data_IF_758348556066
#
_entry.id   IF_758348556066
#
_cell.length_a   1.000
_cell.length_b   1.000
_cell.length_c   1.000
_cell.angle_alpha   90.00
_cell.angle_beta   90.00
_cell.angle_gamma   90.00
#
_symmetry.space_group_name_H-M   'P 1'
#
loop_
_entity.id
_entity.type
_entity.pdbx_description
1 polymer ?
#
# COMPACT_ATOMS: atom_id res chain seq x y z
N UNK A 1 20.06 19.69 -19.53
CA UNK A 1 18.65 19.79 -18.94
C UNK A 1 18.32 20.72 -18.01
N UNK A 2 17.65 21.65 -17.98
CA UNK A 2 17.20 22.72 -17.00
C UNK A 2 16.30 22.50 -16.09
N UNK A 3 15.89 22.00 -14.94
CA UNK A 3 14.70 21.90 -14.18
C UNK A 3 14.73 23.01 -13.56
N UNK A 4 13.93 23.72 -13.34
CA UNK A 4 13.66 24.45 -12.27
C UNK A 4 12.19 24.22 -11.91
N UNK A 5 12.16 24.66 -10.06
CA UNK A 5 10.77 24.35 -9.29
C UNK A 5 10.81 24.57 -8.09
N UNK A 6 10.04 25.16 -7.38
CA UNK A 6 10.09 25.36 -5.95
C UNK A 6 10.43 24.07 -4.98
N UNK A 7 11.15 24.10 -3.80
CA UNK A 7 11.96 22.97 -3.03
C UNK A 7 10.60 22.76 -1.99
N UNK A 8 10.71 21.41 -1.88
CA UNK A 8 10.15 20.95 -0.80
C UNK A 8 10.68 20.17 0.30
N UNK A 9 11.19 20.06 1.14
CA UNK A 9 12.13 19.24 1.48
C UNK A 9 11.79 18.92 2.91
N UNK A 10 12.04 17.91 3.52
CA UNK A 10 12.01 16.60 4.69
C UNK A 10 12.78 15.26 4.79
N UNK A 11 13.38 15.15 5.78
CA UNK A 11 14.03 13.99 5.93
C UNK A 11 13.01 12.75 6.00
N UNK A 12 11.83 13.05 6.34
CA UNK A 12 10.22 11.86 6.49
C UNK A 12 9.94 12.25 4.79
N UNK A 13 9.93 11.33 4.41
CA UNK A 13 9.38 11.41 2.78
C UNK A 13 7.90 10.98 3.30
N UNK A 14 7.13 10.43 3.92
CA UNK A 14 5.85 10.72 4.42
C UNK A 14 5.64 11.97 5.37
N UNK A 15 5.81 12.97 5.53
CA UNK A 15 5.74 13.97 5.69
C UNK A 15 5.69 15.20 4.57
N UNK A 16 7.01 15.02 3.97
CA UNK A 16 7.02 15.47 2.85
C UNK A 16 5.70 15.56 1.58
N UNK A 17 5.49 14.41 1.42
CA UNK A 17 4.19 14.07 0.29
C UNK A 17 2.74 14.95 0.87
N UNK A 18 3.05 15.35 2.00
CA UNK A 18 1.48 16.34 2.72
C UNK A 18 1.32 17.76 2.18
N UNK A 19 2.32 18.03 1.93
CA UNK A 19 3.20 19.28 1.45
C UNK A 19 3.15 19.36 0.02
N UNK A 20 3.83 18.37 -0.36
CA UNK A 20 4.42 18.37 -2.02
C UNK A 20 3.57 18.43 -2.91
N UNK A 21 3.10 19.55 -4.07
CA UNK A 21 2.20 19.91 -4.78
C UNK A 21 3.05 19.35 -6.45
N UNK A 22 2.28 18.91 -7.19
CA UNK A 22 2.67 18.91 -8.64
C UNK A 22 3.42 19.83 -9.66
N UNK A 23 4.46 19.16 -10.21
CA UNK A 23 5.87 20.22 -10.40
C UNK A 23 6.68 20.45 -9.36
N UNK A 24 6.41 20.59 -8.33
CA UNK A 24 7.60 20.62 -7.23
C UNK A 24 8.84 20.22 -7.34
N UNK A 25 10.06 20.04 -6.90
CA UNK A 25 11.05 19.43 -6.67
C UNK A 25 10.98 19.43 -5.13
N UNK A 26 10.75 17.78 -5.07
CA UNK A 26 11.15 16.95 -3.86
C UNK A 26 12.74 16.81 -3.54
N UNK A 27 13.11 17.14 -1.58
CA UNK A 27 14.62 17.06 -1.38
C UNK A 27 14.40 16.05 -0.09
N UNK A 28 14.46 14.90 -0.49
CA UNK A 28 13.99 13.92 0.32
C UNK A 28 15.72 13.11 0.82
N UNK A 29 15.76 12.37 2.44
CA UNK A 29 17.10 11.71 2.91
C UNK A 29 16.14 10.22 3.00
N UNK A 30 16.82 9.22 2.35
CA UNK A 30 15.81 8.51 2.35
C UNK A 30 16.58 7.31 1.66
N UNK A 31 17.46 6.47 2.90
CA UNK A 31 18.54 5.65 2.21
C UNK A 31 18.27 4.81 1.73
N UNK A 32 18.16 3.73 0.84
CA UNK A 32 17.27 2.39 0.23
C UNK A 32 15.96 2.97 -0.43
N UNK A 33 15.92 3.52 -1.09
CA UNK A 33 14.21 4.36 -0.97
C UNK A 33 13.33 2.80 -1.73
N UNK A 34 12.02 3.43 -0.73
CA UNK A 34 11.46 1.30 -0.88
C UNK A 34 10.61 2.12 -1.59
N UNK A 35 10.00 0.94 -2.52
CA UNK A 35 8.63 0.69 -3.42
C UNK A 35 7.18 2.02 -3.03
N UNK A 36 7.43 1.68 -1.30
CA UNK A 36 6.09 2.88 -1.06
C UNK A 36 6.05 4.02 -1.15
N UNK A 37 7.70 4.52 -0.87
CA UNK A 37 7.72 5.92 -0.60
C UNK A 37 8.20 6.40 -2.53
N UNK A 38 8.47 5.41 -3.00
CA UNK A 38 8.75 5.99 -4.54
C UNK A 38 7.33 6.35 -5.02
N UNK A 39 6.22 5.25 -4.75
CA UNK A 39 4.79 5.14 -5.07
C UNK A 39 4.33 6.64 -4.74
N UNK A 40 4.00 6.94 -3.46
CA UNK A 40 4.01 8.16 -3.09
C UNK A 40 4.83 9.31 -3.51
N UNK A 41 5.83 9.36 -3.84
CA UNK A 41 6.51 10.29 -4.79
C UNK A 41 5.95 10.75 -5.61
N UNK A 42 5.20 9.84 -6.55
CA UNK A 42 4.72 9.69 -7.66
C UNK A 42 3.26 10.05 -7.88
N UNK A 43 2.63 9.73 -6.66
CA UNK A 43 1.49 10.27 -6.68
C UNK A 43 1.02 11.92 -6.71
N UNK A 44 2.23 12.11 -6.19
CA UNK A 44 2.70 13.78 -5.88
C UNK A 44 2.86 14.76 -7.42
N UNK A 45 3.21 13.88 -8.35
CA UNK A 45 3.88 14.24 -9.74
C UNK A 45 5.30 14.98 -9.35
N UNK A 46 6.39 14.71 -8.94
CA UNK A 46 7.08 16.19 -8.78
C UNK A 46 7.94 16.44 -9.92
N UNK A 47 8.69 17.13 -10.21
CA UNK A 47 9.48 17.96 -11.51
C UNK A 47 10.92 16.99 -11.76
N UNK A 48 10.95 17.02 -10.40
CA UNK A 48 12.77 15.72 -9.70
C UNK A 48 12.81 15.63 -8.75
N UNK A 49 13.02 15.02 -8.18
CA UNK A 49 13.48 13.86 -7.00
C UNK A 49 15.02 14.64 -6.39
N UNK A 50 15.25 15.10 -5.46
CA UNK A 50 17.45 15.08 -5.13
C UNK A 50 17.28 14.44 -3.85
N UNK A 51 18.00 12.90 -4.12
CA UNK A 51 18.45 12.26 -2.62
C UNK A 51 19.51 12.91 -2.14
N UNK A 52 19.56 13.28 -0.66
CA UNK A 52 20.44 13.07 -0.16
C UNK A 52 21.35 12.38 0.02
N UNK A 53 20.38 11.21 0.49
CA UNK A 53 21.53 10.20 0.60
C UNK A 53 21.34 8.61 -0.95
N UNK A 54 21.63 7.57 -0.56
CA UNK A 54 22.02 7.05 -1.66
C UNK A 54 20.99 6.24 -1.50
N UNK A 55 20.26 6.21 -2.62
CA UNK A 55 18.61 5.46 -3.30
C UNK A 55 18.93 3.91 -3.52
N UNK A 56 20.37 3.32 -3.43
CA UNK A 56 20.16 2.05 -3.40
C UNK A 56 22.00 1.78 -2.52
N UNK A 57 21.64 2.05 -1.39
CA UNK A 57 23.22 1.69 -0.64
C UNK A 57 24.13 0.28 -0.88
N UNK A 58 23.15 -0.77 -1.46
CA UNK A 58 23.96 -1.79 -1.69
C UNK A 58 23.57 -2.80 -1.05
N UNK A 59 22.81 -2.93 0.43
CA UNK A 59 22.64 -3.56 1.11
C UNK A 59 21.58 -5.24 0.48
N UNK A 60 20.46 -4.48 -0.36
CA UNK A 60 19.37 -5.35 -0.80
C UNK A 60 18.99 -4.97 -1.93
N UNK A 61 18.83 -5.70 -3.12
CA UNK A 61 17.61 -4.86 -4.34
C UNK A 61 16.68 -4.60 -3.90
N UNK A 62 16.22 -2.80 -4.36
CA UNK A 62 14.77 -2.30 -3.83
C UNK A 62 14.34 -1.62 -5.36
N UNK A 63 13.65 -1.29 -5.64
CA UNK A 63 12.34 -1.57 -6.98
C UNK A 63 12.29 0.15 -6.71
N UNK A 64 12.39 0.62 -6.42
CA UNK A 64 11.62 2.38 -5.77
C UNK A 64 12.49 3.27 -6.83
N UNK A 65 13.72 3.13 -6.74
CA UNK A 65 14.79 4.11 -7.83
C UNK A 65 14.03 3.51 -9.54
N UNK A 66 13.76 2.28 -9.19
CA UNK A 66 14.01 2.22 -10.87
C UNK A 66 12.39 2.49 -11.26
N UNK A 67 11.51 2.28 -10.14
CA UNK A 67 9.89 3.09 -10.59
C UNK A 67 9.58 4.21 -10.93
N UNK A 68 10.75 5.51 -10.14
CA UNK A 68 10.47 6.67 -10.58
C UNK A 68 11.05 7.04 -11.76
N UNK A 69 12.12 6.41 -12.07
CA UNK A 69 13.43 6.61 -13.40
C UNK A 69 11.73 5.96 -14.64
N UNK A 70 11.29 4.75 -14.52
CA UNK A 70 10.19 4.45 -15.71
C UNK A 70 9.11 5.27 -15.64
N UNK A 71 8.60 5.87 -14.15
CA UNK A 71 7.86 7.14 -14.93
C UNK A 71 8.12 8.44 -15.24
N UNK A 72 9.34 8.51 -15.70
CA UNK A 72 9.86 10.06 -16.08
C UNK A 72 10.31 10.57 -15.48
N UNK A 73 10.09 10.09 -14.02
CA UNK A 73 10.60 11.49 -12.72
C UNK A 73 11.70 11.37 -12.53
N UNK A 74 12.82 12.61 -13.02
CA UNK A 74 14.41 12.59 -12.80
C UNK A 74 14.65 12.70 -11.15
N UNK A 75 15.31 11.45 -10.86
CA UNK A 75 15.93 11.32 -9.69
C UNK A 75 17.69 11.85 -9.61
N UNK A 76 17.95 12.50 -8.42
CA UNK A 76 19.37 12.90 -8.50
C UNK A 76 19.23 12.07 -7.10
N UNK A 77 20.55 11.44 -7.41
CA UNK A 77 21.10 10.65 -5.88
C UNK A 77 22.26 11.15 -5.47
N UNK A 78 22.67 10.66 -4.38
CA UNK A 78 23.93 10.99 -3.31
C UNK A 78 24.25 12.63 -3.13
N UNK A 79 23.38 13.58 -3.20
CA UNK A 79 23.20 14.86 -3.36
C UNK A 79 23.59 15.50 -1.91
N UNK A 80 24.14 14.44 -0.78
CA UNK A 80 24.56 14.92 0.02
C UNK A 80 24.10 16.01 1.63
N UNK A 81 24.38 15.91 2.21
CA UNK A 81 23.69 16.30 3.78
C UNK A 81 23.28 17.61 3.47
N UNK A 82 23.96 19.15 2.66
CA UNK A 82 24.03 20.02 2.14
C UNK A 82 22.67 20.16 2.19
N UNK A 83 22.36 19.25 1.12
CA UNK A 83 20.58 19.66 0.39
C UNK A 83 19.56 19.78 1.27
N UNK A 84 19.74 19.32 2.51
CA UNK A 84 18.82 19.17 3.94
C UNK A 84 18.69 20.74 4.77
N UNK A 85 20.33 20.91 4.43
CA UNK A 85 20.44 22.11 5.07
C UNK A 85 20.88 23.78 4.82
N UNK A 86 20.88 23.66 3.51
CA UNK A 86 20.73 25.01 3.13
C UNK A 86 19.81 25.27 1.85
N UNK A 87 18.78 24.17 1.72
CA UNK A 87 17.53 24.56 0.89
C UNK A 87 16.62 24.62 1.84
N UNK A 88 15.73 25.34 1.56
CA UNK A 88 14.22 25.73 2.66
C UNK A 88 12.79 25.03 1.54
N UNK A 89 11.93 25.39 2.37
CA UNK A 89 10.59 25.17 1.57
C UNK A 89 10.63 26.58 1.03
N UNK A 90 9.48 26.03 -0.62
CA UNK A 90 9.17 27.41 -1.14
C UNK A 90 10.30 27.92 -1.86
N UNK A 91 11.84 27.80 -2.03
CA UNK A 91 13.43 27.91 -2.71
C UNK A 91 13.14 27.52 -4.02
N UNK A 92 13.03 28.53 -4.82
CA UNK A 92 13.81 28.59 -6.28
C UNK A 92 14.73 27.24 -6.61
N UNK A 93 14.72 26.41 -6.97
CA UNK A 93 15.60 25.30 -7.45
C UNK A 93 16.03 25.32 -8.68
N UNK A 94 16.77 25.52 -9.62
CA UNK A 94 17.79 25.21 -10.94
C UNK A 94 18.57 24.04 -10.84
N UNK A 95 18.39 23.19 -11.27
CA UNK A 95 18.83 21.94 -11.61
C UNK A 95 19.60 21.85 -13.31
N UNK A 96 21.09 21.70 -13.08
CA UNK A 96 21.50 22.01 -14.39
C UNK A 96 22.53 21.64 -14.91
N UNK A 97 22.46 19.91 -15.72
CA UNK A 97 22.74 19.14 -15.56
C UNK A 97 22.58 18.21 -14.27
N UNK A 98 23.83 18.05 -13.45
CA UNK A 98 24.21 17.53 -12.24
C UNK A 98 24.32 18.51 -11.03
N UNK A 99 24.15 19.55 -11.72
CA UNK A 99 24.61 20.55 -9.99
C UNK A 99 23.24 21.03 -9.85
N UNK A 100 23.05 21.09 -8.74
CA UNK A 100 22.31 21.68 -7.56
C UNK A 100 22.14 23.18 -7.70
N UNK A 101 21.42 24.45 -8.06
CA UNK A 101 21.54 25.47 -7.81
C UNK A 101 20.05 26.21 -6.91
N UNK A 102 20.83 26.65 -5.70
CA UNK A 102 19.40 27.05 -4.93
C UNK A 102 19.23 28.82 -4.66
N UNK A 103 18.84 29.53 -5.01
CA UNK A 103 18.43 31.37 -5.36
C UNK A 103 19.51 31.72 -5.84
N UNK A 104 20.02 31.24 -7.05
CA UNK A 104 21.45 31.65 -8.34
C UNK A 104 22.58 31.51 -7.38
N UNK A 105 23.00 30.77 -6.06
CA UNK A 105 24.21 29.78 -5.56
C UNK A 105 24.32 28.29 -5.98
N UNK A 106 24.85 27.71 -5.89
CA UNK A 106 25.37 26.65 -6.11
C UNK A 106 25.62 25.67 -4.88
N UNK A 107 24.82 24.73 -4.81
CA UNK A 107 24.57 23.97 -3.18
C UNK A 107 25.62 22.83 -2.95
N UNK A 108 25.15 22.02 -4.19
CA UNK A 108 25.39 20.63 -4.28
C UNK A 108 25.09 20.25 -5.34
N UNK A 109 26.25 18.69 -5.55
CA UNK A 109 26.17 18.02 -6.69
C UNK A 109 25.23 16.65 -6.42
N UNK A 110 24.41 16.10 -7.23
CA UNK A 110 23.59 14.81 -7.29
C UNK A 110 23.99 14.10 -8.13
N UNK A 111 24.19 12.92 -8.35
CA UNK A 111 24.46 11.75 -9.98
C UNK A 111 23.10 11.67 -10.20
N UNK A 112 22.50 11.96 -11.78
CA UNK A 112 21.46 11.98 -12.58
C UNK A 112 21.09 10.27 -12.84
N UNK A 113 20.41 9.52 -11.82
CA UNK A 113 20.30 8.01 -11.99
C UNK A 113 19.30 7.70 -13.48
N UNK A 114 20.44 6.77 -13.86
CA UNK A 114 19.41 6.05 -15.25
C UNK A 114 19.44 4.76 -14.92
N UNK A 115 18.42 4.13 -16.23
CA UNK A 115 17.90 2.88 -15.64
C UNK A 115 19.08 2.15 -15.74
N UNK A 116 20.07 2.55 -16.77
CA UNK A 116 21.13 1.40 -16.55
C UNK A 116 22.06 1.13 -15.35
N UNK A 117 22.34 2.30 -14.41
CA UNK A 117 22.57 2.78 -13.28
C UNK A 117 21.90 1.76 -12.38
N UNK A 118 20.77 2.09 -11.88
CA UNK A 118 19.49 1.35 -10.96
C UNK A 118 19.61 0.11 -10.74
N UNK A 119 19.72 -0.47 -12.44
CA UNK A 119 20.05 -2.01 -12.49
C UNK A 119 20.79 -2.30 -12.58
N UNK A 120 22.36 -1.76 -12.51
CA UNK A 120 23.65 -2.00 -12.33
C UNK A 120 23.74 -2.15 -10.55
N UNK A 121 23.57 -1.54 -10.16
CA UNK A 121 23.51 -0.90 -8.13
C UNK A 121 22.76 -1.92 -7.81
N UNK A 122 21.56 -2.62 -8.10
CA UNK A 122 20.68 -3.50 -7.90
C UNK A 122 21.18 -5.23 -8.07
N UNK A 123 21.61 -5.27 -9.22
CA UNK A 123 22.50 -6.50 -9.13
C UNK A 123 23.70 -6.58 -8.47
N UNK A 124 24.01 -5.32 -8.21
CA UNK A 124 25.51 -5.53 -7.11
C UNK A 124 25.08 -6.20 -5.81
N UNK A 125 23.90 -4.98 -5.35
CA UNK A 125 23.42 -5.64 -4.49
C UNK A 125 22.80 -6.64 -4.22
N UNK A 126 22.24 -7.69 -5.29
CA UNK A 126 21.65 -9.08 -5.67
C UNK A 126 23.23 -9.75 -4.71
N UNK A 127 24.15 -9.72 -4.65
CA UNK A 127 24.94 -10.58 -3.76
C UNK A 127 25.56 -10.47 -2.73
N UNK A 128 24.44 -9.16 -2.15
CA UNK A 128 25.17 -8.48 -0.59
C UNK A 128 23.64 -9.60 0.17
N UNK A 129 22.59 -9.97 -0.32
CA UNK A 129 21.66 -10.54 0.03
C UNK A 129 21.79 -11.29 1.32
N UNK A 130 22.79 -12.56 0.95
CA UNK A 130 22.95 -13.77 1.81
C UNK A 130 23.54 -13.09 2.80
N UNK A 131 24.29 -12.08 3.01
CA UNK A 131 25.16 -11.81 4.08
C UNK A 131 23.98 -10.82 4.81
N UNK A 132 23.43 -10.08 4.39
CA UNK A 132 21.79 -9.65 5.17
C UNK A 132 21.09 -10.20 5.46
N UNK A 133 20.83 -11.91 4.96
CA UNK A 133 19.76 -12.48 5.31
C UNK A 133 19.75 -13.40 6.31
N UNK A 134 21.54 -13.70 6.29
CA UNK A 134 22.28 -14.35 7.88
C UNK A 134 21.82 -13.20 9.06
N UNK A 135 22.50 -11.89 8.54
CA UNK A 135 21.90 -11.39 10.10
C UNK A 135 20.34 -10.82 10.61
N UNK A 136 19.23 -10.84 9.26
CA UNK A 136 18.56 -10.85 10.04
C UNK A 136 17.87 -11.74 10.19
N UNK A 137 18.38 -13.53 9.90
CA UNK A 137 17.57 -14.58 10.60
C UNK A 137 18.49 -14.25 12.19
N UNK A 138 19.32 -14.28 12.19
CA UNK A 138 20.19 -13.91 13.32
C UNK A 138 18.91 -13.11 14.22
N UNK A 139 19.05 -11.76 14.39
CA UNK A 139 18.23 -11.02 14.75
C UNK A 139 16.66 -11.34 15.47
N UNK A 140 16.10 -11.81 14.45
CA UNK A 140 14.83 -12.50 14.10
C UNK A 140 14.75 -13.77 15.51
N UNK A 141 15.74 -14.42 15.40
CA UNK A 141 15.91 -15.78 16.14
C UNK A 141 16.23 -15.05 17.38
N UNK A 142 16.78 -13.87 17.91
CA UNK A 142 17.33 -13.22 19.16
C UNK A 142 16.00 -12.80 20.06
N UNK A 143 15.82 -11.68 18.91
CA UNK A 143 13.93 -11.00 19.37
C UNK A 143 13.26 -12.08 19.76
N UNK A 144 12.99 -13.04 18.62
CA UNK A 144 11.88 -13.69 18.87
C UNK A 144 11.85 -14.54 20.41
N UNK A 145 13.31 -15.18 20.33
CA UNK A 145 13.39 -15.67 22.16
C UNK A 145 13.18 -14.60 23.22
N UNK A 146 13.01 -13.05 23.38
CA UNK A 146 12.64 -12.04 24.47
C UNK A 146 11.24 -11.43 24.19
N UNK A 147 10.68 -11.95 22.61
CA UNK A 147 9.36 -11.95 22.22
C UNK A 147 8.12 -12.93 22.91
N UNK A 148 8.56 -13.88 23.23
CA UNK A 148 7.81 -14.81 23.14
C UNK A 148 6.31 -15.18 24.02
N UNK A 149 6.68 -14.10 24.73
CA UNK A 149 4.85 -13.46 25.53
C UNK A 149 4.23 -13.14 24.84
N UNK A 150 4.74 -12.89 23.77
CA UNK A 150 2.79 -11.94 22.86
C UNK A 150 2.33 -13.82 22.33
N UNK A 151 2.48 -14.69 22.16
CA UNK A 151 1.68 -15.65 21.79
C UNK A 151 1.43 -16.51 22.73
N UNK A 152 2.08 -15.84 24.11
CA UNK A 152 1.81 -17.14 25.31
C UNK A 152 0.67 -16.57 26.36
N UNK A 153 0.33 -15.64 25.51
CA UNK A 153 -1.27 -14.91 26.31
C UNK A 153 -0.83 -13.70 27.52
N UNK A 154 0.88 -13.25 27.45
CA UNK A 154 0.74 -12.32 28.59
C UNK A 154 0.64 -10.68 28.51
N UNK A 155 0.31 -10.64 27.49
CA UNK A 155 -0.53 -9.40 26.93
C UNK A 155 -1.65 -9.54 26.31
N UNK A 156 -3.22 -8.93 27.42
CA UNK A 156 -4.23 -9.32 27.41
C UNK A 156 -4.86 -8.21 26.37
N UNK A 157 -5.78 -8.95 25.16
CA UNK A 157 -6.81 -8.28 24.40
C UNK A 157 -7.28 -7.04 24.97
N UNK A 158 -7.78 -5.95 24.61
CA UNK A 158 -8.42 -5.24 25.01
C UNK A 158 -9.74 -5.32 25.06
N UNK A 159 -10.91 -5.18 25.58
CA UNK A 159 -12.31 -4.96 25.04
C UNK A 159 -12.43 -4.22 24.04
N UNK A 160 -13.44 -4.95 23.16
CA UNK A 160 -14.07 -4.24 21.92
C UNK A 160 -15.41 -4.16 22.08
N UNK A 161 -16.01 -2.68 21.44
CA UNK A 161 -17.26 -2.69 21.07
C UNK A 161 -17.76 -3.73 20.22
N UNK A 162 -16.89 -3.50 18.48
CA UNK A 162 -16.98 -4.30 17.44
C UNK A 162 -17.02 -5.83 17.90
N UNK A 163 -17.79 -6.56 16.84
CA UNK A 163 -18.09 -7.84 16.81
C UNK A 163 -17.13 -8.50 15.94
N UNK A 164 -16.07 -9.28 16.39
CA UNK A 164 -15.33 -10.37 15.18
C UNK A 164 -15.90 -12.03 15.87
N UNK A 165 -15.75 -12.34 16.49
CA UNK A 165 -16.65 -13.60 17.33
C UNK A 165 -17.23 -14.27 16.08
N UNK A 166 -16.81 -15.29 15.55
CA UNK A 166 -17.65 -16.43 14.09
C UNK A 166 -17.63 -15.41 12.56
N UNK A 167 -17.04 -14.13 12.15
CA UNK A 167 -17.14 -13.46 11.52
C UNK A 167 -15.52 -13.59 10.68
N UNK A 168 -15.22 -13.65 9.63
CA UNK A 168 -14.38 -13.26 9.05
C UNK A 168 -13.81 -11.44 9.17
N UNK A 169 -12.01 -11.27 9.39
CA UNK A 169 -12.19 -10.35 9.55
C UNK A 169 -11.05 -9.87 8.51
N UNK A 170 -10.74 -9.08 7.48
CA UNK A 170 -9.97 -8.07 6.52
C UNK A 170 -9.17 -7.33 7.64
N UNK A 171 -7.65 -7.76 6.98
CA UNK A 171 -6.65 -6.53 7.88
C UNK A 171 -6.35 -5.83 6.69
N UNK A 172 -6.16 -4.56 6.73
CA UNK A 172 -5.55 -3.59 5.67
C UNK A 172 -4.51 -2.91 5.73
N UNK A 173 -3.22 -3.37 5.40
CA UNK A 173 -1.87 -2.75 5.88
C UNK A 173 -1.41 -2.00 4.36
N UNK A 174 -0.70 -1.13 4.38
CA UNK A 174 -0.54 0.28 3.51
C UNK A 174 0.85 -0.15 3.10
N UNK A 175 1.29 -1.66 2.30
CA UNK A 175 2.50 -2.41 2.14
C UNK A 175 3.07 -2.13 0.50
N UNK A 176 3.85 -2.51 -0.13
CA UNK A 176 4.03 -2.56 -1.40
C UNK A 176 2.96 -3.67 -1.76
N UNK A 177 2.45 -3.11 -3.31
CA UNK A 177 1.21 -3.87 -3.80
C UNK A 177 -0.07 -3.98 -3.25
N UNK A 178 -0.21 -3.25 -2.22
CA UNK A 178 -1.87 -3.09 -1.19
C UNK A 178 -2.72 -2.77 -2.46
N UNK A 179 -2.62 -1.99 -3.57
CA UNK A 179 -3.81 -1.58 -4.26
C UNK A 179 -4.20 -2.54 -4.95
N UNK A 180 -3.18 -3.12 -5.87
CA UNK A 180 -4.09 -4.66 -6.52
C UNK A 180 -3.99 -5.65 -5.61
N UNK A 181 -3.68 -6.07 -4.37
CA UNK A 181 -4.13 -7.13 -3.69
C UNK A 181 -5.51 -6.60 -2.74
N UNK A 182 -5.90 -5.34 -2.68
CA UNK A 182 -7.18 -4.83 -2.07
C UNK A 182 -8.36 -5.21 -3.20
N UNK A 183 -7.85 -4.89 -4.53
CA UNK A 183 -8.75 -4.80 -5.32
C UNK A 183 -8.85 -6.49 -6.27
N UNK A 184 -7.62 -7.25 -5.42
CA UNK A 184 -8.32 -8.65 -6.33
C UNK A 184 -9.63 -9.27 -4.94
N UNK A 185 -9.41 -8.64 -3.70
CA UNK A 185 -10.37 -9.51 -2.81
C UNK A 185 -11.91 -8.05 -2.88
N UNK A 186 -11.82 -7.44 -3.87
CA UNK A 186 -13.15 -6.57 -3.45
C UNK A 186 -14.57 -7.22 -3.68
N UNK A 187 -14.30 -8.28 -4.17
CA UNK A 187 -15.77 -9.11 -4.43
C UNK A 187 -16.38 -9.96 -3.22
N UNK A 188 -14.87 -10.39 -2.52
CA UNK A 188 -15.16 -11.34 -1.44
C UNK A 188 -15.78 -10.06 -0.10
N UNK A 189 -15.07 -8.59 -0.37
CA UNK A 189 -15.35 -7.58 0.90
C UNK A 189 -17.13 -7.05 0.69
N UNK A 190 -17.53 -7.11 -0.71
CA UNK A 190 -18.92 -6.97 -0.71
C UNK A 190 -19.83 -8.18 -0.92
N UNK A 191 -19.43 -9.25 -1.12
CA UNK A 191 -20.21 -10.54 -1.00
C UNK A 191 -20.20 -10.89 0.43
N UNK A 192 -19.17 -11.23 1.30
CA UNK A 192 -19.21 -11.33 2.83
C UNK A 192 -19.03 -10.40 3.80
N UNK A 193 -19.11 -9.41 3.67
CA UNK A 193 -18.52 -8.17 4.63
C UNK A 193 -17.88 -8.42 6.14
N UNK A 194 -16.34 -8.94 5.68
CA UNK A 194 -15.88 -9.02 6.74
C UNK A 194 -15.91 -7.78 7.70
N UNK A 195 -15.26 -7.80 8.76
CA UNK A 195 -14.78 -7.33 9.68
C UNK A 195 -13.59 -6.36 9.32
N UNK A 196 -13.86 -4.92 8.84
CA UNK A 196 -12.74 -3.92 8.43
C UNK A 196 -11.79 -3.58 9.25
N UNK A 197 -10.53 -4.07 9.56
CA UNK A 197 -9.21 -3.67 10.59
C UNK A 197 -8.11 -3.17 9.18
N UNK A 198 -8.18 -1.61 9.73
CA UNK A 198 -7.15 -0.65 8.66
C UNK A 198 -5.98 -0.45 10.19
N UNK A 199 -4.79 -0.89 9.62
CA UNK A 199 -4.09 -0.67 10.21
C UNK A 199 -3.04 0.44 9.93
N UNK A 200 -2.75 1.52 10.74
CA UNK A 200 -1.91 3.08 10.11
C UNK A 200 -2.47 3.55 9.31
N UNK A 201 -1.76 3.85 8.30
CA UNK A 201 -2.32 4.04 6.91
C UNK A 201 -3.42 2.89 6.23
N UNK A 202 -2.91 1.72 6.26
CA UNK A 202 -4.31 1.08 6.03
C UNK A 202 -5.64 1.26 6.02
N UNK A 203 -6.19 1.94 7.04
CA UNK A 203 -7.60 2.53 6.96
C UNK A 203 -8.06 3.73 5.97
N UNK A 204 -6.81 4.08 5.89
CA UNK A 204 -6.57 5.50 4.98
C UNK A 204 -7.10 4.58 3.40
N UNK A 205 -6.18 3.56 3.14
CA UNK A 205 -6.98 2.84 2.25
C UNK A 205 -8.19 2.47 1.98
N UNK A 206 -8.69 1.90 2.92
CA UNK A 206 -10.04 1.72 3.22
C UNK A 206 -11.15 2.36 2.65
N UNK A 207 -10.75 3.75 3.24
CA UNK A 207 -11.39 5.25 3.02
C UNK A 207 -11.92 5.53 1.43
N UNK A 208 -10.14 5.75 0.62
CA UNK A 208 -9.85 5.92 -0.44
C UNK A 208 -10.78 4.66 -1.84
N UNK A 209 -11.05 3.63 -0.96
CA UNK A 209 -12.17 2.41 -2.09
C UNK A 209 -13.41 2.67 -1.99
N UNK A 210 -13.46 3.64 -0.38
CA UNK A 210 -15.19 3.69 -0.64
C UNK A 210 -16.27 2.85 0.99
N UNK A 211 -14.93 1.94 1.81
CA UNK A 211 -15.22 1.47 2.74
C UNK A 211 -15.04 1.89 3.89
N UNK A 212 -15.74 1.73 5.07
CA UNK A 212 -15.61 2.05 6.12
C UNK A 212 -14.75 1.40 7.17
N UNK A 213 -13.89 1.47 7.56
CA UNK A 213 -13.27 1.10 8.69
C UNK A 213 -13.94 0.16 9.56
N UNK A 214 -14.66 -0.65 10.26
CA UNK A 214 -14.71 -0.83 11.66
C UNK A 214 -13.93 -0.60 12.97
N UNK A 215 -12.50 -1.09 12.46
CA UNK A 215 -11.72 -1.17 13.41
C UNK A 215 -10.56 -0.20 13.18
N UNK A 216 -9.84 0.47 13.68
CA UNK A 216 -8.56 1.28 13.57
C UNK A 216 -7.15 0.91 14.25
N UNK A 217 -5.97 0.04 14.14
CA UNK A 217 -5.16 -0.44 14.64
C UNK A 217 -4.04 0.13 14.48
N UNK A 218 -3.48 0.69 15.63
CA UNK A 218 -1.64 1.43 15.31
C UNK A 218 -1.13 2.58 15.79
N UNK A 219 -0.43 3.16 15.37
CA UNK A 219 0.11 4.59 15.62
C UNK A 219 -0.60 5.47 14.59
N UNK A 220 -1.61 6.09 15.68
CA UNK A 220 -2.78 7.33 14.95
C UNK A 220 -1.88 8.19 14.08
N UNK A 221 -0.82 8.90 14.37
CA UNK A 221 0.18 9.57 13.52
C UNK A 221 0.65 9.24 12.54
N UNK A 222 0.45 7.92 11.72
CA UNK A 222 0.13 7.23 10.62
C UNK A 222 -0.59 7.46 10.23
N UNK A 223 -2.00 7.94 10.88
CA UNK A 223 -4.08 7.62 9.97
C UNK A 223 -4.00 9.38 9.97
N UNK A 224 -5.12 9.24 8.78
CA UNK A 224 -5.38 10.87 8.61
C UNK A 224 -6.60 11.39 9.51
N UNK A 225 -7.15 12.36 9.57
CA UNK A 225 -8.28 13.05 10.29
C UNK A 225 -9.35 12.21 10.09
N UNK A 226 -9.81 12.29 8.95
CA UNK A 226 -11.01 11.46 7.94
C UNK A 226 -10.80 10.19 8.26
N UNK A 227 -9.96 9.37 8.08
CA UNK A 227 -10.07 8.09 8.71
C UNK A 227 -10.72 7.82 9.89
N UNK A 228 -9.97 8.59 11.03
CA UNK A 228 -9.84 8.39 12.45
C UNK A 228 -11.36 8.94 13.04
N UNK A 229 -12.07 10.06 12.51
CA UNK A 229 -13.55 10.41 12.18
C UNK A 229 -14.32 10.04 11.22
N UNK A 230 -14.14 8.76 11.35
CA UNK A 230 -15.22 7.99 10.50
C UNK A 230 -16.11 6.91 11.17
N UNK A 231 -15.61 6.83 12.67
CA UNK A 231 -16.48 6.12 13.26
C UNK A 231 -16.23 4.57 13.68
N UNK A 232 -15.22 4.64 13.44
CA UNK A 232 -14.21 3.08 13.27
C UNK A 232 -13.69 3.40 15.19
N UNK A 233 -13.97 1.88 15.57
CA UNK A 233 -13.18 1.83 16.74
C UNK A 233 -11.83 1.82 16.54
N UNK A 234 -11.06 2.63 17.68
CA UNK A 234 -9.90 2.64 17.70
C UNK A 234 -8.93 2.03 18.54
N UNK A 235 -8.26 1.33 18.27
CA UNK A 235 -6.76 0.72 19.27
C UNK A 235 -5.36 1.15 18.80
N UNK A 236 -5.13 1.81 19.99
CA UNK A 236 -3.83 2.62 20.24
C UNK A 236 -2.88 1.58 20.16
N UNK A 237 -1.98 1.45 19.54
CA UNK A 237 -0.94 0.37 19.82
C UNK A 237 0.33 1.36 21.01
N UNK A 238 0.60 0.71 21.90
CA UNK A 238 1.10 1.16 22.66
C UNK A 238 2.32 0.36 22.90
N UNK A 239 3.68 1.14 23.59
CA UNK A 239 4.78 0.32 23.77
C UNK A 239 4.60 -0.58 24.77
N UNK A 240 5.52 -1.56 24.91
CA UNK A 240 5.17 -2.43 26.47
C UNK A 240 4.85 -2.08 27.85
N UNK A 241 6.18 -0.93 27.80
CA UNK A 241 5.73 0.09 28.74
C UNK A 241 4.98 1.40 28.83
N UNK A 242 3.41 1.14 27.89
CA UNK A 242 2.61 1.50 27.97
C UNK A 242 2.64 3.26 27.87
N UNK A 243 3.63 3.42 27.25
CA UNK A 243 3.91 4.93 26.47
C UNK A 243 2.88 4.78 25.26
N UNK A 244 1.78 5.45 25.15
CA UNK A 244 0.81 5.39 23.76
C UNK A 244 1.04 6.76 23.25
N UNK A 245 1.98 7.12 22.00
CA UNK A 245 2.13 8.66 21.41
C UNK A 245 0.87 9.23 20.83
N UNK A 246 0.16 8.24 20.04
CA UNK A 246 -0.97 7.88 19.34
C UNK A 246 -2.36 8.20 20.12
N UNK A 247 -2.56 8.36 21.37
CA UNK A 247 -3.23 8.66 22.10
C UNK A 247 -3.56 9.85 22.29
N UNK A 248 -1.82 10.76 22.79
CA UNK A 248 -2.34 12.26 22.71
C UNK A 248 -2.97 13.29 21.15
N UNK A 249 -3.20 12.50 20.20
CA UNK A 249 -3.99 12.69 19.14
C UNK A 249 -5.03 12.56 18.86
N UNK A 250 -5.46 11.15 19.40
CA UNK A 250 -7.06 10.63 19.47
C UNK A 250 -7.62 12.25 20.53
N UNK A 251 -6.89 11.95 21.38
CA UNK A 251 -7.96 13.09 22.51
C UNK A 251 -7.90 14.65 22.25
N UNK A 252 -6.57 15.00 21.16
CA UNK A 252 -6.94 16.23 20.79
C UNK A 252 -8.32 16.18 19.36
N UNK A 253 -8.77 14.94 19.03
CA UNK A 253 -9.38 14.95 18.18
C UNK A 253 -11.08 15.25 18.83
N UNK A 254 -10.85 14.73 20.24
CA UNK A 254 -12.08 14.68 21.22
C UNK A 254 -13.14 12.82 20.74
N UNK A 255 -12.18 12.09 20.38
CA UNK A 255 -12.31 10.84 20.15
C UNK A 255 -11.64 9.95 21.18
N UNK A 256 -12.72 8.57 21.15
CA UNK A 256 -12.41 7.54 22.17
C UNK A 256 -11.51 6.16 21.43
N UNK A 257 -10.63 5.86 22.67
CA UNK A 257 -9.75 4.77 21.72
C UNK A 257 -9.91 4.05 23.53
N UNK A 258 -9.23 3.02 22.84
CA UNK A 258 -8.34 1.58 23.94
C UNK A 258 -7.35 1.35 23.33
N UNK A 259 -6.58 1.04 24.44
CA UNK A 259 -4.78 1.01 24.45
C UNK A 259 -5.20 -0.50 24.46
N UNK A 260 -3.45 -0.86 23.59
CA UNK A 260 -3.09 -2.04 23.28
C UNK A 260 -1.66 -1.95 23.70
N UNK A 261 -1.37 -2.68 24.88
CA UNK A 261 0.06 -2.91 25.00
C UNK A 261 0.95 -3.68 24.66
N UNK A 262 1.67 -3.92 23.54
CA UNK A 262 2.47 -5.18 22.98
C UNK A 262 3.38 -4.72 22.60
N UNK A 263 4.58 -6.08 22.22
CA UNK A 263 5.89 -6.14 21.41
C UNK A 263 5.32 -6.16 20.18
N UNK A 264 5.84 -5.56 19.16
CA UNK A 264 5.93 -6.08 17.96
C UNK A 264 5.66 -4.70 16.88
N UNK A 265 5.09 -5.39 15.31
CA UNK A 265 4.47 -4.44 14.64
C UNK A 265 2.84 -3.91 14.79
N UNK A 266 2.20 -3.06 14.39
CA UNK A 266 1.03 -2.66 14.46
C UNK A 266 -0.26 -3.77 13.38
N UNK A 267 0.79 -4.32 12.94
CA UNK A 267 0.20 -5.50 11.83
C UNK A 267 0.13 -6.64 12.76
N UNK A 268 0.91 -6.90 13.81
CA UNK A 268 1.22 -8.35 13.98
C UNK A 268 -0.37 -7.91 15.07
N UNK A 269 -0.40 -6.56 15.92
CA UNK A 269 -1.37 -6.57 16.94
C UNK A 269 -2.89 -6.70 16.58
N UNK A 270 -2.81 -5.91 15.21
CA UNK A 270 -4.06 -6.34 14.21
C UNK A 270 -4.29 -7.89 13.88
N UNK A 271 -3.70 -8.45 13.69
CA UNK A 271 -4.13 -10.16 13.39
C UNK A 271 -4.23 -10.42 14.97
N UNK A 272 -3.57 -10.50 16.20
CA UNK A 272 -3.64 -11.21 16.85
C UNK A 272 -5.03 -10.53 17.57
N UNK A 273 -5.21 -9.79 17.48
CA UNK A 273 -6.64 -8.71 18.40
C UNK A 273 -7.96 -9.73 17.37
N UNK A 274 -7.78 -9.63 16.14
CA UNK A 274 -8.67 -11.16 15.09
C UNK A 274 -8.59 -11.92 15.49
N UNK A 275 -7.82 -12.66 16.08
CA UNK A 275 -7.48 -13.90 16.29
C UNK A 275 -8.32 -14.64 17.57
N UNK A 276 -7.83 -13.74 18.59
CA UNK A 276 -8.16 -13.47 20.20
C UNK A 276 -9.61 -13.27 20.41
N UNK A 277 -10.50 -12.56 19.42
CA UNK A 277 -11.81 -12.13 19.48
C UNK A 277 -12.24 -12.92 18.49
N UNK A 278 -11.69 -14.78 18.13
CA UNK A 278 -12.46 -15.09 17.95
C UNK A 278 -13.05 -15.14 16.12
N UNK A 279 -12.12 -14.39 15.09
CA UNK A 279 -12.07 -14.31 13.67
C UNK A 279 -12.53 -16.19 13.31
N UNK A 280 -13.09 -16.10 12.73
CA UNK A 280 -13.12 -17.50 11.89
C UNK A 280 -11.91 -17.36 10.74
N UNK A 281 -11.74 -16.31 10.50
CA UNK A 281 -11.01 -16.57 8.58
C UNK A 281 -10.53 -15.18 8.88
N UNK A 282 -9.08 -14.90 8.56
CA UNK A 282 -8.12 -13.53 8.59
C UNK A 282 -7.48 -13.26 7.53
N UNK A 283 -8.44 -12.16 6.68
CA UNK A 283 -7.78 -12.40 5.00
C UNK A 283 -6.81 -10.54 5.26
N UNK A 284 -5.27 -11.25 5.18
CA UNK A 284 -4.57 -10.06 5.23
C UNK A 284 -3.81 -9.48 3.98
N UNK A 285 -4.11 -8.16 3.49
CA UNK A 285 -3.91 -7.68 2.29
C UNK A 285 -2.69 -5.94 2.78
N UNK A 286 -1.96 -6.16 1.71
CA UNK A 286 -0.57 -5.45 1.94
C UNK A 286 0.57 -5.84 2.92
N UNK A 287 0.54 -6.55 3.98
CA UNK A 287 1.10 -7.10 4.80
C UNK A 287 2.40 -7.48 4.52
N UNK A 288 3.61 -6.70 5.39
CA UNK A 288 5.01 -7.34 5.15
C UNK A 288 5.23 -8.56 5.42
N UNK A 289 5.89 -9.65 4.69
CA UNK A 289 5.88 -11.26 4.59
C UNK A 289 7.03 -11.34 4.32
N UNK A 290 8.29 -10.63 4.05
CA UNK A 290 9.91 -11.46 3.71
C UNK A 290 10.57 -10.66 4.15
N UNK A 291 11.94 -10.86 4.05
CA UNK A 291 13.10 -9.96 4.37
C UNK A 291 13.13 -8.46 3.87
N UNK A 292 12.74 -8.55 2.75
CA UNK A 292 13.14 -6.98 1.94
C UNK A 292 12.42 -5.87 2.46
N UNK A 293 11.10 -6.19 2.90
CA UNK A 293 9.84 -5.74 3.27
C UNK A 293 10.06 -4.99 4.66
N UNK A 294 11.06 -5.91 5.63
CA UNK A 294 11.06 -5.52 6.89
C UNK A 294 12.36 -4.65 6.58
N UNK A 295 13.85 -4.54 5.75
CA UNK A 295 15.02 -4.06 5.88
C UNK A 295 14.28 -2.43 5.14
N UNK A 296 12.68 -2.50 4.71
CA UNK A 296 12.43 -1.04 3.41
C UNK A 296 12.26 -0.24 5.07
N UNK A 297 11.26 -1.14 6.26
CA UNK A 297 10.91 -0.40 6.98
C UNK A 297 11.65 -0.04 8.16
N UNK A 298 13.11 0.16 8.03
CA UNK A 298 14.00 0.03 9.25
C UNK A 298 14.09 -1.41 9.83
N UNK A 299 13.62 -2.85 10.03
CA UNK A 299 13.48 -3.21 10.45
C UNK A 299 14.68 -4.62 10.16
N UNK A 300 15.62 -4.59 11.47
CA UNK A 300 16.25 -5.71 11.25
C UNK A 300 15.96 -7.03 11.38
N UNK A 301 14.61 -7.17 11.58
CA UNK A 301 14.48 -9.06 11.97
C UNK A 301 12.89 -8.89 11.79
N UNK A 302 11.64 -10.01 12.06
CA UNK A 302 10.59 -9.61 11.86
C UNK A 302 10.38 -11.04 12.90
N UNK A 303 10.70 -10.88 14.39
CA UNK A 303 10.75 -11.50 15.45
C UNK A 303 8.90 -11.92 15.84
N UNK A 304 8.38 -10.63 15.85
CA UNK A 304 6.99 -10.37 16.93
C UNK A 304 6.15 -11.57 15.75
N UNK A 305 6.37 -10.95 14.10
CA UNK A 305 5.17 -11.01 12.71
C UNK A 305 5.54 -12.72 12.60
N UNK A 306 6.94 -13.19 12.99
CA UNK A 306 7.15 -14.79 12.88
C UNK A 306 6.05 -15.25 14.17
N UNK A 307 6.50 -14.89 14.97
CA UNK A 307 5.63 -15.49 16.13
C UNK A 307 3.90 -15.45 16.27
N UNK A 308 3.28 -14.18 15.72
CA UNK A 308 2.11 -13.69 15.22
C UNK A 308 1.59 -15.08 13.71
N UNK A 309 2.37 -14.92 13.08
CA UNK A 309 2.29 -15.62 12.17
C UNK A 309 2.33 -17.32 12.49
N UNK A 310 2.95 -17.64 13.40
CA UNK A 310 3.28 -18.72 13.97
C UNK A 310 1.60 -19.42 14.57
N UNK A 311 1.26 -18.42 15.78
CA UNK A 311 -0.02 -18.63 16.43
C UNK A 311 -1.50 -18.26 15.71
N UNK A 312 -1.47 -17.30 14.39
CA UNK A 312 -2.46 -17.31 14.20
C UNK A 312 -2.75 -18.46 12.47
N UNK A 313 -1.34 -18.59 12.13
CA UNK A 313 -1.49 -19.26 10.67
C UNK A 313 -2.72 -20.34 10.31
N UNK A 314 -3.18 -21.11 10.95
CA UNK A 314 -4.62 -21.92 10.91
C UNK A 314 -5.79 -21.46 9.82
N UNK A 315 -5.87 -19.93 10.28
CA UNK A 315 -6.66 -18.63 10.16
C UNK A 315 -6.62 -17.73 8.97
N UNK A 316 -5.37 -17.87 8.51
CA UNK A 316 -4.86 -16.56 8.10
C UNK A 316 -4.53 -16.74 6.68
N UNK A 317 -5.03 -16.21 5.73
CA UNK A 317 -4.76 -16.04 4.20
C UNK A 317 -4.40 -14.72 3.58
N UNK A 318 -3.16 -15.24 3.22
CA UNK A 318 -2.38 -13.68 2.30
C UNK A 318 -2.89 -13.17 0.90
N UNK A 319 -3.59 -11.94 0.79
CA UNK A 319 -3.94 -11.63 -0.56
C UNK A 319 -3.07 -11.82 -1.74
N UNK A 320 -1.28 -11.14 -0.91
CA UNK A 320 -0.49 -11.30 -2.04
C UNK A 320 -0.80 -12.30 -2.92
N UNK A 321 -0.80 -13.26 -2.38
CA UNK A 321 -0.82 -14.18 -3.32
C UNK A 321 -2.63 -14.98 -4.44
N UNK A 322 -3.21 -14.09 -3.55
CA UNK A 322 -4.61 -14.14 -4.29
C UNK A 322 -4.95 -13.84 -5.49
N UNK A 323 -4.08 -12.61 -6.00
CA UNK A 323 -4.32 -11.73 -7.34
C UNK A 323 -3.20 -12.30 -8.15
N UNK A 324 -2.74 -13.15 -7.79
CA UNK A 324 -1.28 -14.00 -9.03
C UNK A 324 -2.65 -15.15 -9.44
N UNK A 325 -3.14 -15.75 -8.35
CA UNK A 325 -3.88 -16.86 -8.84
C UNK A 325 -5.48 -16.66 -9.20
N UNK A 326 -5.90 -15.42 -8.91
CA UNK A 326 -7.28 -15.20 -9.72
C UNK A 326 -6.89 -13.72 -10.58
N UNK A 327 -6.64 -14.16 -11.95
CA UNK A 327 -6.59 -13.83 -13.28
C UNK A 327 -8.14 -14.07 -13.77
N UNK A 328 -9.09 -13.61 -13.32
CA UNK A 328 -10.57 -13.42 -14.09
C UNK A 328 -10.10 -12.74 -15.44
N UNK A 329 -9.87 -12.91 -16.12
CA UNK A 329 -10.08 -12.52 -17.69
C UNK A 329 -11.31 -12.83 -17.75
N UNK A 330 -12.32 -11.37 -17.97
CA UNK A 330 -13.62 -11.60 -18.43
C UNK A 330 -13.66 -12.39 -19.76
N UNK A 331 -14.35 -13.68 -19.68
CA UNK A 331 -14.32 -13.84 -20.91
C UNK A 331 -15.70 -13.94 -21.51
N UNK A 332 -15.56 -12.91 -22.61
CA UNK A 332 -16.17 -12.66 -23.11
C UNK A 332 -17.56 -13.14 -23.95
N UNK A 333 -16.65 -15.45 -24.36
CA UNK A 333 -17.86 -15.86 -24.27
C UNK A 333 -18.87 -16.41 -23.27
N UNK A 334 -18.78 -15.74 -22.17
CA UNK A 334 -19.94 -15.95 -21.15
C UNK A 334 -20.93 -15.19 -20.91
N UNK A 335 -20.62 -13.71 -21.34
CA UNK A 335 -21.27 -12.32 -21.86
C UNK A 335 -22.28 -12.71 -23.11
N UNK A 336 -21.32 -13.35 -24.27
CA UNK A 336 -22.27 -13.80 -25.57
C UNK A 336 -22.91 -15.01 -25.12
N UNK A 337 -22.94 -15.95 -23.95
CA UNK A 337 -23.64 -16.95 -23.50
C UNK A 337 -25.15 -16.21 -23.12
N UNK A 338 -25.22 -15.18 -22.28
CA UNK A 338 -26.28 -14.88 -21.47
C UNK A 338 -27.00 -14.24 -22.56
N UNK A 339 -25.95 -13.13 -23.65
CA UNK A 339 -27.16 -12.55 -24.48
C UNK A 339 -27.91 -13.65 -25.29
N UNK A 340 -27.34 -14.53 -25.96
CA UNK A 340 -27.84 -15.83 -26.99
C UNK A 340 -28.96 -16.19 -25.94
N UNK A 341 -28.92 -16.76 -24.97
CA UNK A 341 -29.85 -17.31 -24.20
C UNK A 341 -30.91 -16.21 -23.82
N UNK A 342 -31.21 -14.84 -23.95
CA UNK A 342 -31.50 -13.74 -23.75
C UNK A 342 -32.44 -13.53 -24.95
N UNK A 343 -31.82 -13.92 -26.01
CA UNK A 343 -32.54 -13.81 -27.19
C UNK A 343 -33.30 -15.24 -27.70
N UNK A 344 -33.22 -16.29 -26.88
CA UNK A 344 -33.71 -17.30 -27.51
C UNK A 344 -35.52 -17.23 -27.03
N UNK A 345 -35.70 -16.30 -25.97
CA UNK A 345 -37.27 -16.83 -26.02
C UNK A 345 -37.73 -15.22 -27.24
N UNK A 346 -37.13 -14.32 -27.50
CA UNK A 346 -37.38 -13.24 -28.51
C UNK A 346 -37.55 -14.00 -29.74
N UNK A 347 -36.83 -14.97 -30.12
CA UNK A 347 -36.76 -16.10 -31.63
C UNK A 347 -37.69 -16.60 -31.50
N UNK A 348 -38.36 -17.34 -30.43
CA UNK A 348 -39.49 -18.45 -30.03
C UNK A 348 -40.99 -17.11 -30.53
N UNK A 349 -41.09 -16.19 -29.90
CA UNK A 349 -42.17 -15.10 -29.97
C UNK A 349 -41.78 -14.50 -31.19
N UNK A 350 -40.82 -14.45 -31.92
CA UNK A 350 -41.09 -14.04 -33.87
C UNK A 350 -41.71 -14.80 -34.69
N UNK A 351 -41.18 -16.36 -34.02
CA UNK A 351 -41.84 -17.77 -35.01
C UNK A 351 -43.00 -18.21 -34.66
N UNK A 352 -43.28 -17.77 -33.57
CA UNK A 352 -45.16 -18.51 -32.68
C UNK A 352 -45.62 -17.70 -33.20
N UNK A 353 -45.41 -16.34 -33.27
CA UNK A 353 -46.59 -15.15 -33.11
C UNK A 353 -47.07 -15.01 -34.42
N UNK A 354 -48.48 -14.90 -34.84
CA UNK A 354 -48.73 -14.65 -36.04
C UNK A 354 -48.60 -13.51 -36.37
N UNK A 355 -48.61 -12.32 -35.55
CA UNK A 355 -48.60 -10.98 -36.14
C UNK A 355 -47.55 -10.14 -36.45
N UNK A 356 -46.74 -11.28 -35.55
CA UNK A 356 -45.02 -10.75 -36.01
C UNK A 356 -44.18 -11.30 -37.15
N UNK A 357 -44.75 -12.36 -37.65
CA UNK A 357 -44.60 -13.27 -38.78
C UNK A 357 -44.87 -12.01 -40.02
N UNK A 358 -45.99 -11.55 -39.95
CA UNK A 358 -46.82 -10.61 -41.37
C UNK A 358 -45.83 -9.49 -40.93
N UNK A 359 -45.58 -9.18 -39.92
CA UNK A 359 -44.12 -7.77 -39.54
C UNK A 359 -42.94 -8.06 -40.19
N UNK A 360 -42.64 -9.08 -39.77
CA UNK A 360 -41.37 -9.87 -40.24
C UNK A 360 -41.18 -10.10 -42.23
N UNK A 361 -42.19 -10.22 -42.56
CA UNK A 361 -42.51 -10.67 -44.42
C UNK A 361 -42.35 -9.36 -44.71
N UNK A 362 -42.98 -8.29 -44.07
CA UNK A 362 -43.41 -6.73 -44.98
C UNK A 362 -41.61 -6.05 -44.83
N UNK A 363 -40.97 -6.13 -43.54
CA UNK A 363 -40.04 -5.76 -43.31
C UNK A 363 -38.57 -6.22 -44.19
N UNK A 364 -38.65 -7.64 -44.45
CA UNK A 364 -38.06 -8.43 -45.55
C UNK A 364 -38.38 -7.81 -46.92
N UNK A 365 -39.57 -7.69 -47.13
CA UNK A 365 -39.65 -7.16 -48.40
C UNK A 365 -39.44 -5.65 -48.64
N UNK A 366 -39.54 -4.83 -47.60
CA UNK A 366 -38.87 -3.44 -47.45
C UNK A 366 -37.61 -3.64 -47.71
N UNK A 367 -36.70 -4.35 -47.30
CA UNK A 367 -35.62 -4.72 -47.22
C UNK A 367 -34.73 -5.01 -48.67
N UNK A 368 -35.97 -6.27 -49.82
CA UNK A 368 -35.46 -6.48 -50.66
C UNK A 368 -35.94 -5.28 -51.64
N UNK A 369 -36.60 -4.59 -51.40
CA UNK A 369 -36.94 -3.65 -52.16
C UNK A 369 -35.60 -2.33 -52.24
N UNK A 370 -35.15 -2.12 -50.99
CA UNK A 370 -34.41 -1.23 -51.09
C UNK A 370 -32.99 -1.55 -51.49
N UNK A 371 -32.48 -2.95 -51.65
CA UNK A 371 -31.32 -3.62 -52.17
C UNK A 371 -31.57 -4.02 -53.45
N UNK A 372 -32.58 -3.76 -53.77
CA UNK A 372 -33.03 -4.29 -55.60
C UNK A 372 -32.78 -5.71 -55.86
N UNK A 373 -33.50 -6.25 -54.94
CA UNK A 373 -33.19 -7.75 -54.96
C UNK A 373 -34.92 -8.45 -55.15
#
# INVERSE_FOLDING_TARGET
MDIKGKAKVDKRTKNLVKRLHSHDIAIIDHADLDELAAETLLYCRPKAIINASSSITGRYPNAGPLNLIKAGVPLFDTAGPKVMQDIHDGDELLISGEEIICRGKWVARGTLLTESMVREKMAAAAQNVKKELAKFVDNTLDYAQREQGLILGEYPVPRLQTKIYDRHALVVVRGAGFQEDILAVKSYIDEIKPVLIGVDGGADALMELGYRPDIIVGDMDSVSDHALISGAEIVVHAYPDGRAPGLERVNELGLQAVVFSAPGTSEDIALLLAYEKGAELIVAVGTHTNMIDFLEKGRPGMASTFLVRLKVGSILVDAKGVSKLYRQGFRLKHVAQIILAALLPLVVIIIVSPSTKSFLKLLIMQVKLMLRI
#
